data_IF_229854040282
#
_entry.id   IF_229854040282
#
_cell.length_a   1.000
_cell.length_b   1.000
_cell.length_c   1.000
_cell.angle_alpha   90.00
_cell.angle_beta   90.00
_cell.angle_gamma   90.00
#
_symmetry.space_group_name_H-M   'P 1'
#
loop_
_entity.id
_entity.type
_entity.pdbx_description
1 polymer ?
#
# COMPACT_ATOMS: atom_id res chain seq x y z
N UNK A 1 0.94 -26.45 -0.22
CA UNK A 1 0.24 -25.47 -0.20
C UNK A 1 0.23 -24.33 -1.51
N UNK A 2 1.29 -23.86 -1.95
CA UNK A 2 1.72 -23.46 -3.04
C UNK A 2 0.59 -24.07 -4.60
N UNK A 3 0.93 -25.09 -4.38
CA UNK A 3 0.19 -25.93 -5.54
C UNK A 3 -1.14 -25.44 -5.31
N UNK A 4 -1.93 -25.48 -4.38
CA UNK A 4 -3.33 -25.55 -4.55
C UNK A 4 -3.59 -24.14 -4.86
N UNK A 5 -2.67 -23.30 -4.57
CA UNK A 5 -2.97 -22.03 -5.11
C UNK A 5 -2.79 -21.68 -6.01
N UNK A 6 -2.10 -22.30 -7.08
CA UNK A 6 -1.45 -22.36 -8.48
C UNK A 6 -3.23 -22.95 -9.01
N UNK A 7 -2.98 -24.12 -8.68
CA UNK A 7 -4.31 -24.82 -9.12
C UNK A 7 -5.53 -24.39 -9.28
N UNK A 8 -5.61 -23.22 -8.36
CA UNK A 8 -7.08 -22.45 -7.67
C UNK A 8 -7.82 -23.01 -6.94
N UNK A 9 -7.38 -24.31 -6.73
CA UNK A 9 -8.42 -24.78 -4.90
C UNK A 9 -8.83 -24.42 -4.35
N UNK A 10 -7.61 -23.18 -3.69
CA UNK A 10 -7.58 -22.36 -2.79
C UNK A 10 -7.53 -20.90 -2.94
N UNK A 11 -8.90 -20.19 -2.66
CA UNK A 11 -8.37 -18.83 -2.68
C UNK A 11 -8.05 -17.92 -1.21
N UNK A 12 -7.63 -17.62 -1.36
CA UNK A 12 -7.22 -16.49 -0.06
C UNK A 12 -8.16 -15.13 0.20
N UNK A 13 -9.00 -15.63 1.23
CA UNK A 13 -10.38 -14.23 1.45
C UNK A 13 -9.01 -13.13 1.97
N UNK A 14 -8.81 -11.79 1.71
CA UNK A 14 -8.60 -11.11 1.59
C UNK A 14 -9.59 -9.86 2.58
N UNK A 15 -9.14 -9.73 3.83
CA UNK A 15 -9.49 -8.63 4.71
C UNK A 15 -9.42 -7.41 4.45
N UNK A 16 -8.11 -6.59 4.16
CA UNK A 16 -8.21 -5.53 3.98
C UNK A 16 -6.31 -5.78 3.32
N UNK A 17 -6.48 -4.09 2.21
CA UNK A 17 -5.03 -4.23 1.84
C UNK A 17 -4.60 -2.84 2.34
N UNK A 18 -3.25 -2.57 2.64
CA UNK A 18 -2.62 -1.61 3.10
C UNK A 18 -1.50 -1.32 2.22
N UNK A 19 -1.19 0.06 1.45
CA UNK A 19 0.53 0.28 0.90
C UNK A 19 1.27 0.03 1.99
N UNK A 20 2.58 0.40 1.40
CA UNK A 20 3.60 0.05 1.84
C UNK A 20 4.24 0.75 3.46
N UNK A 21 3.76 2.72 2.52
CA UNK A 21 3.72 3.40 3.77
C UNK A 21 2.52 3.27 4.73
N UNK A 22 1.77 2.94 4.67
CA UNK A 22 0.64 2.13 6.08
C UNK A 22 0.99 0.83 6.67
N UNK A 23 2.34 0.10 6.41
CA UNK A 23 2.43 -1.34 7.42
C UNK A 23 2.34 -1.15 8.52
N UNK A 24 2.37 0.00 9.63
CA UNK A 24 1.88 0.39 10.65
C UNK A 24 0.73 0.43 11.12
N UNK A 25 -0.56 0.87 10.33
CA UNK A 25 -2.02 0.62 10.15
C UNK A 25 -2.18 -0.53 9.73
N UNK A 26 -1.63 -1.47 8.79
CA UNK A 26 -2.05 -2.58 8.78
C UNK A 26 -1.66 -3.51 10.01
N UNK A 27 -0.61 -3.07 10.44
CA UNK A 27 -0.41 -4.13 11.82
C UNK A 27 -1.18 -3.96 12.83
N UNK A 28 -1.37 -2.50 13.33
CA UNK A 28 -2.32 -2.29 14.38
C UNK A 28 -4.29 -2.81 13.75
N UNK A 29 -4.43 -3.03 12.72
CA UNK A 29 -5.67 -3.25 11.84
C UNK A 29 -5.34 -5.24 12.33
N UNK A 30 -4.47 -5.71 12.27
CA UNK A 30 -4.04 -7.39 12.41
C UNK A 30 -4.39 -7.40 14.29
N UNK A 31 -3.79 -6.81 14.86
CA UNK A 31 -3.59 -6.93 16.69
C UNK A 31 -5.27 -6.54 16.80
N UNK A 32 -5.38 -5.88 16.58
CA UNK A 32 -7.11 -5.78 16.70
C UNK A 32 -8.23 -7.19 16.84
N UNK A 33 -7.18 -8.11 16.39
CA UNK A 33 -8.00 -9.54 16.68
C UNK A 33 -9.82 -10.12 15.27
N UNK A 34 -10.07 -8.84 14.82
CA UNK A 34 -10.96 -9.01 14.37
C UNK A 34 -10.66 -8.72 13.02
N UNK A 35 -10.03 -9.07 12.04
CA UNK A 35 -9.51 -9.00 10.89
C UNK A 35 -10.67 -10.86 10.58
N UNK A 36 -11.02 -10.78 8.92
CA UNK A 36 -11.56 -11.80 8.47
C UNK A 36 -10.86 -11.97 7.16
N UNK A 37 -9.56 -13.13 7.62
CA UNK A 37 -8.56 -13.33 6.29
C UNK A 37 -7.35 -12.78 6.25
N UNK A 38 -6.69 -12.61 5.25
CA UNK A 38 -5.36 -12.34 4.74
C UNK A 38 -5.07 -10.75 5.06
N UNK A 39 -4.72 -10.13 6.14
CA UNK A 39 -4.11 -8.52 5.39
C UNK A 39 -2.60 -8.24 4.60
N UNK A 40 -3.01 -7.81 3.45
CA UNK A 40 -2.09 -7.19 2.28
C UNK A 40 -1.06 -6.08 2.28
N UNK A 41 -0.25 -6.15 1.89
CA UNK A 41 0.55 -5.14 2.02
C UNK A 41 1.19 -5.28 0.37
N UNK A 42 0.82 -3.84 -0.52
CA UNK A 42 1.05 -3.42 -1.28
C UNK A 42 2.65 -3.07 -1.60
N UNK A 43 3.33 -3.32 -2.22
CA UNK A 43 4.62 -2.74 -2.56
C UNK A 43 4.50 -2.33 -4.00
N UNK A 44 3.83 -1.16 -4.74
CA UNK A 44 3.40 -0.76 -5.90
C UNK A 44 4.68 0.15 -5.90
N UNK A 45 5.40 -0.17 -6.87
CA UNK A 45 7.23 1.30 -6.86
C UNK A 45 6.14 1.95 -7.72
N UNK A 46 5.86 3.05 -6.67
CA UNK A 46 5.50 4.50 -7.48
C UNK A 46 6.58 5.36 -8.54
N UNK A 47 6.52 5.40 -9.46
CA UNK A 47 7.65 5.94 -9.97
C UNK A 47 6.73 7.60 -10.30
N UNK A 48 7.78 8.05 -9.03
CA UNK A 48 7.27 9.59 -8.50
C UNK A 48 7.70 10.19 -9.87
N UNK A 49 6.58 10.97 -10.27
CA UNK A 49 5.85 11.48 -11.43
C UNK A 49 6.85 12.92 -10.87
N UNK A 50 8.41 13.26 -11.51
CA UNK A 50 8.79 14.59 -10.86
C UNK A 50 8.14 15.75 -11.59
N UNK A 51 7.40 16.42 -10.84
CA UNK A 51 6.78 17.58 -11.06
C UNK A 51 8.08 18.34 -11.52
N UNK A 52 8.11 19.17 -12.94
CA UNK A 52 8.73 20.31 -12.78
C UNK A 52 9.24 21.29 -12.03
N UNK A 53 10.21 21.50 -11.80
CA UNK A 53 11.12 23.03 -11.34
C UNK A 53 10.81 23.98 -11.83
N UNK A 54 9.37 24.47 -11.02
CA UNK A 54 9.22 25.96 -11.16
C UNK A 54 10.48 27.02 -10.81
N UNK A 55 10.88 27.83 -11.92
CA UNK A 55 11.62 28.95 -11.47
C UNK A 55 11.35 29.93 -11.26
N UNK A 56 12.69 30.66 -10.32
CA UNK A 56 12.36 31.56 -9.28
C UNK A 56 11.90 32.60 -10.13
N UNK A 57 10.56 32.85 -9.80
CA UNK A 57 10.35 34.90 -10.25
C UNK A 57 10.41 35.36 -9.03
N UNK A 58 11.24 35.88 -8.41
CA UNK A 58 11.16 37.34 -7.30
C UNK A 58 10.22 38.28 -8.16
N UNK A 59 9.61 38.33 -7.12
CA UNK A 59 8.54 39.73 -7.12
C UNK A 59 8.48 40.50 -5.43
N UNK A 60 9.97 41.00 -5.12
CA UNK A 60 10.23 42.12 -4.37
C UNK A 60 9.01 42.73 -3.74
N UNK A 61 8.54 42.61 -2.63
CA UNK A 61 7.88 44.16 -2.00
C UNK A 61 7.97 45.40 -2.66
N UNK A 62 7.09 45.76 -3.12
CA UNK A 62 6.50 47.27 -2.56
C UNK A 62 4.77 47.57 -2.24
#
# INVERSE_FOLDING_TARGET
>A
MKELLEAEKIVPVIDKRFPLSEVAEGMRWLENGRHHGKVVITIKSERVEREPEKESSSSSIL
#
